data_IF_273763047025
#
_entry.id   IF_273763047025
#
_cell.length_a   1.000
_cell.length_b   1.000
_cell.length_c   1.000
_cell.angle_alpha   90.00
_cell.angle_beta   90.00
_cell.angle_gamma   90.00
#
_symmetry.space_group_name_H-M   'P 1'
#
loop_
_entity.id
_entity.type
_entity.pdbx_description
1 polymer ?
#
# COMPACT_ATOMS: atom_id res chain seq x y z
N UNK A 1 18.56 19.80 18.97
CA UNK A 1 17.51 18.64 19.34
C UNK A 1 17.80 18.27 18.19
N UNK A 2 18.00 17.13 18.26
CA UNK A 2 18.64 15.91 17.33
C UNK A 2 17.40 15.20 16.26
N UNK A 3 18.12 16.10 14.71
CA UNK A 3 16.75 15.56 13.70
C UNK A 3 16.92 13.90 13.56
N UNK A 4 15.53 13.83 13.33
CA UNK A 4 15.32 12.52 13.19
C UNK A 4 15.72 12.76 11.86
N UNK A 5 16.98 11.80 11.42
CA UNK A 5 17.64 11.61 9.96
C UNK A 5 16.31 10.95 8.88
N UNK A 6 15.30 10.50 9.32
CA UNK A 6 14.11 10.39 7.90
C UNK A 6 14.50 10.76 7.18
N UNK A 7 15.73 11.20 5.74
CA UNK A 7 15.75 12.23 5.06
C UNK A 7 14.65 12.05 3.87
N UNK A 8 14.27 10.86 3.12
CA UNK A 8 13.00 10.59 2.10
C UNK A 8 11.72 10.48 3.01
N UNK A 9 10.54 10.44 1.99
CA UNK A 9 9.64 10.12 2.11
C UNK A 9 9.60 8.53 2.35
N UNK A 10 10.45 7.63 1.03
CA UNK A 10 10.47 6.50 1.04
C UNK A 10 10.87 6.36 2.64
N UNK A 11 11.59 6.66 3.41
CA UNK A 11 12.24 6.22 5.03
C UNK A 11 10.43 5.92 5.43
N UNK A 12 10.08 6.96 5.59
CA UNK A 12 8.51 6.95 6.20
C UNK A 12 7.66 5.51 5.92
N UNK A 13 7.84 4.69 4.59
CA UNK A 13 7.11 3.66 4.20
C UNK A 13 7.81 2.72 5.30
N UNK A 14 8.98 2.86 5.64
CA UNK A 14 9.53 1.43 6.40
C UNK A 14 9.84 1.21 8.14
N UNK A 15 8.77 2.58 8.84
CA UNK A 15 8.69 2.66 9.82
C UNK A 15 7.66 1.47 10.47
N UNK A 16 8.14 0.68 11.16
CA UNK A 16 7.12 -0.49 11.80
C UNK A 16 6.89 0.34 12.86
N UNK A 17 5.76 -0.20 13.40
CA UNK A 17 4.56 -0.39 14.58
C UNK A 17 5.76 -0.41 16.20
N UNK A 18 6.92 -1.33 15.73
CA UNK A 18 7.91 -1.56 16.45
C UNK A 18 9.21 -0.73 16.30
N UNK A 19 9.16 0.15 15.55
CA UNK A 19 10.22 1.37 15.58
C UNK A 19 9.48 2.11 16.57
N UNK A 20 8.13 3.01 16.62
CA UNK A 20 7.18 3.53 17.37
C UNK A 20 7.16 2.61 18.72
N UNK A 21 7.35 1.92 18.76
CA UNK A 21 7.44 0.97 20.24
C UNK A 21 8.71 1.30 20.79
N UNK A 22 9.65 1.25 20.08
CA UNK A 22 11.55 1.63 20.62
C UNK A 22 11.77 2.77 20.80
N UNK A 23 10.63 3.95 20.50
CA UNK A 23 11.39 5.29 20.54
C UNK A 23 10.34 5.90 21.28
N UNK A 24 9.52 4.95 21.98
CA UNK A 24 8.12 5.19 22.88
C UNK A 24 7.12 6.00 22.43
N UNK A 25 6.97 6.37 21.40
CA UNK A 25 5.91 6.85 20.01
C UNK A 25 4.80 6.13 20.24
N UNK A 26 4.38 5.19 20.65
CA UNK A 26 3.44 3.81 20.94
C UNK A 26 1.89 4.80 21.02
N UNK A 27 2.36 5.92 21.99
CA UNK A 27 1.13 6.42 22.51
C UNK A 27 0.56 7.10 21.46
N UNK A 28 1.37 7.85 20.72
CA UNK A 28 0.97 8.60 19.69
C UNK A 28 0.20 8.25 18.64
N UNK A 29 0.78 6.96 18.08
CA UNK A 29 0.53 5.69 17.16
C UNK A 29 -1.01 5.19 17.77
N UNK A 30 -1.22 5.04 19.33
CA UNK A 30 -2.32 5.01 19.71
C UNK A 30 -3.70 6.25 18.90
N UNK A 31 -3.15 6.90 19.76
CA UNK A 31 -4.10 8.31 19.26
C UNK A 31 -4.30 8.26 17.48
N UNK A 32 -3.85 7.55 16.43
CA UNK A 32 -4.07 7.30 15.01
C UNK A 32 -4.90 5.89 15.08
N UNK A 33 -5.65 4.94 16.27
CA UNK A 33 -6.42 3.85 16.16
C UNK A 33 -4.82 3.29 15.51
N UNK A 34 -3.54 3.15 15.80
CA UNK A 34 -2.41 1.98 15.51
C UNK A 34 -2.38 2.25 13.60
N UNK A 35 -2.94 3.55 13.18
CA UNK A 35 -3.24 3.15 11.59
C UNK A 35 -1.65 4.34 11.32
N UNK A 36 -0.51 4.06 10.99
CA UNK A 36 0.29 4.94 10.31
C UNK A 36 0.14 5.70 9.10
N UNK A 37 -0.63 5.46 8.60
CA UNK A 37 -1.18 6.05 7.11
C UNK A 37 -1.34 7.28 7.65
N UNK A 38 -2.96 7.34 8.89
CA UNK A 38 -3.59 8.21 9.06
C UNK A 38 -2.28 9.48 9.92
N UNK A 39 -1.57 8.44 10.79
CA UNK A 39 -0.33 9.69 11.24
C UNK A 39 0.58 10.36 10.59
N UNK A 40 0.62 9.50 9.00
CA UNK A 40 1.48 10.32 8.00
C UNK A 40 1.01 11.30 7.53
N UNK A 41 0.04 11.28 6.55
CA UNK A 41 -0.97 12.08 6.46
C UNK A 41 -1.32 13.30 6.94
N UNK A 42 -1.22 13.10 8.92
CA UNK A 42 -1.45 14.19 9.42
C UNK A 42 -0.10 14.83 9.39
N UNK A 43 1.03 14.17 9.85
CA UNK A 43 2.37 14.89 9.51
C UNK A 43 2.99 15.37 8.66
N UNK A 44 2.52 14.59 7.50
CA UNK A 44 3.09 15.11 6.40
C UNK A 44 1.77 15.28 4.93
N UNK A 45 1.13 16.40 5.35
CA UNK A 45 -0.27 15.94 4.24
C UNK A 45 -0.31 16.41 2.68
N UNK A 46 1.44 16.88 2.61
CA UNK A 46 1.68 17.34 1.24
C UNK A 46 2.53 16.13 0.41
N UNK A 47 2.44 14.87 0.98
CA UNK A 47 2.92 13.61 0.70
C UNK A 47 1.69 12.83 -0.29
N UNK A 48 1.97 12.78 -1.25
CA UNK A 48 0.98 11.30 -2.19
C UNK A 48 1.49 10.06 -1.30
N UNK A 49 0.58 9.40 -0.06
CA UNK A 49 0.65 7.88 0.57
C UNK A 49 0.75 6.86 -0.05
N UNK A 50 1.20 6.65 -1.10
CA UNK A 50 0.25 5.15 -1.77
C UNK A 50 0.84 4.15 -0.52
N UNK A 51 -0.39 3.23 -0.13
CA UNK A 51 -0.96 2.76 1.05
C UNK A 51 -0.46 1.11 1.26
N UNK A 52 -0.07 0.77 -0.50
CA UNK A 52 0.45 -0.20 -0.52
C UNK A 52 1.89 -0.56 -0.87
N UNK A 53 2.79 0.69 -0.22
CA UNK A 53 4.07 0.71 -0.19
C UNK A 53 4.58 0.05 1.44
N UNK A 54 3.49 0.36 2.33
CA UNK A 54 3.95 0.22 3.79
C UNK A 54 3.78 -1.57 3.69
N UNK A 55 4.81 -2.15 4.50
CA UNK A 55 5.21 -3.51 4.85
C UNK A 55 3.99 -4.41 5.26
N UNK A 56 3.22 -3.41 5.80
CA UNK A 56 1.75 -4.14 6.10
C UNK A 56 0.73 -2.75 5.62
N UNK A 57 0.21 -3.53 4.79
CA UNK A 57 -0.90 -2.67 4.14
C UNK A 57 -2.05 -2.45 5.37
N UNK A 58 -2.73 -0.89 5.35
CA UNK A 58 -3.19 -0.95 6.50
C UNK A 58 -4.76 -1.30 6.25
N UNK A 59 -5.72 -1.81 7.44
CA UNK A 59 -6.88 -2.52 6.86
C UNK A 59 -7.73 -1.38 6.25
N UNK A 60 -8.77 -1.63 5.51
CA UNK A 60 -9.62 -1.24 4.66
C UNK A 60 -9.11 -0.36 3.10
N UNK A 61 -8.03 -0.64 3.51
CA UNK A 61 -7.09 0.47 1.86
C UNK A 61 -7.90 -0.04 0.75
N UNK A 62 -8.15 -1.32 0.44
CA UNK A 62 -8.94 -2.31 -0.56
C UNK A 62 -10.09 -2.13 -0.54
N UNK A 63 -11.48 -1.42 0.36
CA UNK A 63 -12.27 -1.24 0.03
C UNK A 63 -12.18 -0.37 -0.75
N UNK A 64 -11.51 0.85 -1.11
CA UNK A 64 -11.80 1.92 -2.17
C UNK A 64 -10.90 1.72 -3.13
N UNK A 65 -12.06 2.35 -4.54
CA UNK A 65 -11.21 1.73 -5.71
C UNK A 65 -10.56 2.59 -5.99
N UNK A 66 -10.04 3.76 -5.62
CA UNK A 66 -9.21 4.53 -5.97
C UNK A 66 -7.80 3.94 -5.86
N UNK A 67 -7.81 3.24 -4.27
CA UNK A 67 -6.45 2.63 -4.40
C UNK A 67 -6.24 1.27 -4.63
N UNK A 68 -7.29 0.31 -5.64
CA UNK A 68 -7.27 -0.72 -6.05
C UNK A 68 -6.23 -0.48 -7.95
N UNK A 69 -7.06 1.05 -8.22
CA UNK A 69 -6.67 1.44 -9.34
C UNK A 69 -5.18 1.96 -9.24
N UNK A 70 -5.05 2.66 -8.24
CA UNK A 70 -3.48 3.46 -7.74
C UNK A 70 -2.33 2.18 -7.89
N UNK A 71 -3.07 1.22 -7.24
CA UNK A 71 -1.95 0.17 -7.26
C UNK A 71 -1.58 -0.41 -8.58
N UNK A 72 -2.79 -0.94 -9.43
CA UNK A 72 -2.81 -1.79 -10.57
C UNK A 72 -2.01 -0.43 -11.47
N UNK A 73 -2.22 0.92 -11.06
CA UNK A 73 -1.08 1.82 -12.27
C UNK A 73 0.02 1.38 -11.65
N UNK A 74 0.63 1.58 -10.27
CA UNK A 74 1.97 1.64 -9.90
C UNK A 74 2.60 -0.10 -10.50
N UNK A 75 1.59 -0.82 -10.15
CA UNK A 75 2.61 -2.24 -10.77
C UNK A 75 2.80 -2.43 -12.18
N UNK A 76 1.69 -1.67 -12.82
CA UNK A 76 1.64 -2.01 -14.84
C UNK A 76 2.56 -0.86 -14.67
N UNK A 77 3.57 0.33 -14.77
CA UNK A 77 4.17 0.98 -14.39
C UNK A 77 5.53 0.62 -14.72
N UNK A 78 5.80 -0.29 -12.90
CA UNK A 78 7.02 -0.97 -12.86
C UNK A 78 6.80 -2.33 -13.62
N UNK A 79 6.32 -3.07 -14.17
CA UNK A 79 6.18 -4.07 -15.11
C UNK A 79 5.88 -4.05 -16.85
N UNK A 80 6.15 -2.45 -16.90
CA UNK A 80 6.03 -2.01 -18.22
C UNK A 80 4.82 -2.67 -19.15
N UNK A 81 3.74 -2.87 -18.27
CA UNK A 81 2.37 -3.45 -18.76
C UNK A 81 1.58 -2.33 -19.26
N UNK A 82 1.41 -2.31 -20.63
CA UNK A 82 0.39 -0.98 -21.45
C UNK A 82 -0.37 -1.85 -22.11
N UNK A 83 -0.65 -3.11 -22.17
CA UNK A 83 -2.26 -3.57 -22.87
C UNK A 83 -2.59 -4.45 -22.00
N UNK A 84 -4.01 -4.70 -21.81
CA UNK A 84 -4.96 -5.89 -21.75
C UNK A 84 -3.77 -7.49 -21.74
N UNK A 85 -3.67 -6.99 -22.76
CA UNK A 85 -2.70 -8.69 -22.72
C UNK A 85 -1.53 -9.47 -22.21
N UNK A 86 -1.16 -8.02 -21.87
CA UNK A 86 -0.11 -8.15 -20.69
C UNK A 86 -0.47 -8.67 -19.20
N UNK A 87 -1.62 -7.97 -18.73
CA UNK A 87 -2.12 -8.74 -17.46
C UNK A 87 -2.54 -10.24 -17.59
N UNK A 88 -2.84 -10.58 -18.37
CA UNK A 88 -3.08 -11.98 -18.90
C UNK A 88 -1.92 -12.87 -18.54
N UNK A 89 -0.64 -12.15 -18.45
CA UNK A 89 0.48 -13.22 -17.64
C UNK A 89 1.24 -12.99 -16.66
N UNK A 90 0.61 -12.26 -15.70
CA UNK A 90 0.70 -12.03 -14.41
C UNK A 90 -0.52 -12.92 -13.36
N UNK A 91 0.20 -13.17 -12.61
CA UNK A 91 0.39 -14.27 -11.66
C UNK A 91 -0.74 -13.44 -10.12
N UNK A 92 -1.40 -14.85 -9.57
CA UNK A 92 -2.01 -13.79 -7.91
C UNK A 92 -0.73 -13.25 -7.46
N UNK A 93 0.77 -14.71 -7.29
CA UNK A 93 1.93 -13.70 -6.56
C UNK A 93 2.84 -12.67 -6.84
N UNK A 94 2.54 -12.65 -8.32
CA UNK A 94 3.24 -11.14 -8.84
C UNK A 94 2.74 -9.97 -7.92
N UNK A 95 1.50 -10.25 -7.93
CA UNK A 95 0.62 -9.13 -6.87
C UNK A 95 0.68 -9.04 -5.60
N UNK A 96 0.98 -10.48 -5.12
CA UNK A 96 1.39 -10.32 -3.78
C UNK A 96 2.70 -9.78 -3.11
N UNK A 97 3.38 -10.14 -4.21
CA UNK A 97 4.98 -9.83 -3.92
C UNK A 97 5.03 -8.11 -4.07
N UNK A 98 4.73 -7.62 -5.12
CA UNK A 98 4.46 -6.27 -4.66
C UNK A 98 3.29 -5.73 -3.79
N UNK A 99 2.96 -6.16 -2.80
CA UNK A 99 2.05 -5.83 -1.52
C UNK A 99 0.63 -5.72 -1.58
N UNK A 100 0.19 -6.44 -2.99
CA UNK A 100 -1.37 -6.34 -3.26
C UNK A 100 -1.85 -7.95 -2.78
N UNK A 101 -1.31 -8.44 -1.42
CA UNK A 101 -1.61 -9.71 -1.30
C UNK A 101 -3.20 -9.83 -0.46
N UNK A 102 -3.55 -9.32 0.37
CA UNK A 102 -4.59 -8.56 0.84
C UNK A 102 -5.68 -8.10 0.30
N UNK A 103 -5.15 -7.57 -1.47
CA UNK A 103 -6.36 -7.51 -2.50
C UNK A 103 -6.80 -8.53 -3.14
N UNK A 104 -5.61 -9.53 -3.66
CA UNK A 104 -6.07 -10.27 -4.50
C UNK A 104 -6.89 -11.46 -3.84
N UNK A 105 -6.27 -12.04 -2.76
CA UNK A 105 -6.38 -13.06 -2.09
C UNK A 105 -7.86 -12.96 -1.30
N UNK A 106 -8.53 -12.05 -1.43
CA UNK A 106 -10.08 -11.82 -0.70
C UNK A 106 -11.16 -12.34 -1.13
N UNK A 107 -12.53 -12.69 -0.56
CA UNK A 107 -13.44 -13.31 -1.20
C UNK A 107 -14.10 -12.76 -2.53
N UNK A 108 -13.74 -11.72 -3.28
CA UNK A 108 -14.61 -10.73 -4.03
C UNK A 108 -13.65 -11.33 -5.71
N UNK A 109 -11.89 -11.65 -5.09
CA UNK A 109 -11.39 -11.78 -6.67
C UNK A 109 -10.95 -13.21 -6.15
N UNK A 110 -10.85 -13.95 -4.75
CA UNK A 110 -10.15 -15.64 -5.09
C UNK A 110 -8.97 -15.89 -5.82
N UNK A 111 -8.03 -14.89 -5.90
CA UNK A 111 -6.80 -15.40 -6.64
C UNK A 111 -6.90 -14.78 -8.28
N UNK A 112 -8.19 -14.39 -8.61
CA UNK A 112 -8.70 -13.93 -10.08
C UNK A 112 -7.84 -12.64 -10.13
N UNK A 113 -6.62 -12.47 -10.81
CA UNK A 113 -6.22 -11.29 -11.33
C UNK A 113 -7.10 -10.59 -12.88
N UNK A 114 -8.03 -11.36 -13.40
CA UNK A 114 -8.51 -11.16 -14.75
C UNK A 114 -10.00 -10.19 -14.18
N UNK A 115 -10.31 -10.83 -13.29
CA UNK A 115 -11.46 -10.26 -12.55
C UNK A 115 -11.08 -8.84 -11.70
N UNK A 116 -10.47 -9.22 -11.34
CA UNK A 116 -9.63 -7.69 -10.46
C UNK A 116 -9.42 -6.48 -11.54
N UNK A 117 -8.69 -6.66 -12.63
CA UNK A 117 -8.44 -5.94 -13.90
C UNK A 117 -9.80 -5.59 -14.84
N UNK A 118 -10.71 -6.31 -14.83
CA UNK A 118 -11.89 -5.84 -15.33
C UNK A 118 -12.80 -4.85 -14.41
N UNK A 119 -12.91 -5.60 -13.45
CA UNK A 119 -13.49 -4.56 -12.14
C UNK A 119 -12.99 -3.30 -12.06
N UNK A 120 -11.15 -3.15 -12.01
CA UNK A 120 -10.96 -2.01 -11.86
C UNK A 120 -11.04 -0.92 -12.90
N UNK A 121 -11.10 -1.69 -14.16
CA UNK A 121 -11.16 -0.90 -15.52
C UNK A 121 -12.17 -1.45 -16.32
N UNK A 122 -13.09 -0.86 -16.10
CA UNK A 122 -14.78 -1.08 -17.04
C UNK A 122 -14.56 -0.73 -18.23
#
# INVERSE_FOLDING_TARGET
MAELGMRTADDLYRVSKEDFAAHHGSGILGSFNNDRLKLLQYTHPECDWQPWRFAAVPKGTWQELTNIRGFLDDFAAAKKITTAAGWQRITPMDLKAAGGGGLIYNKEWNGSVRDLVCAAYP
#
